data_IF_697537969633
#
_entry.id   IF_697537969633
#
_cell.length_a   1.000
_cell.length_b   1.000
_cell.length_c   1.000
_cell.angle_alpha   90.00
_cell.angle_beta   90.00
_cell.angle_gamma   90.00
#
_symmetry.space_group_name_H-M   'P 1'
#
loop_
_entity.id
_entity.type
_entity.pdbx_description
1 polymer ?
#
# COMPACT_ATOMS: atom_id res chain seq x y z
N UNK A 1 -13.40 0.07 -19.94
CA UNK A 1 -12.07 0.11 -19.25
C UNK A 1 -11.77 -1.85 -18.98
N UNK A 2 -10.24 -1.91 -19.68
CA UNK A 2 -10.21 -3.11 -19.32
C UNK A 2 -10.04 -3.56 -18.24
N UNK A 3 -9.53 -4.70 -17.71
CA UNK A 3 -9.06 -5.18 -16.05
C UNK A 3 -7.54 -4.64 -16.01
N UNK A 4 -7.18 -4.75 -17.20
CA UNK A 4 -5.42 -4.63 -17.14
C UNK A 4 -5.19 -2.75 -16.93
N UNK A 5 -6.38 -1.80 -17.42
CA UNK A 5 -6.24 -0.78 -17.34
C UNK A 5 -6.80 0.15 -15.97
N UNK A 6 -7.95 -0.47 -15.17
CA UNK A 6 -7.67 -0.21 -14.01
C UNK A 6 -6.57 -1.09 -13.27
N UNK A 7 -5.79 -2.09 -13.45
CA UNK A 7 -4.86 -2.94 -12.74
C UNK A 7 -3.66 -2.19 -12.57
N UNK A 8 -3.17 -0.88 -13.95
CA UNK A 8 -2.50 -0.42 -14.38
C UNK A 8 -2.71 1.10 -13.26
N UNK A 9 -3.90 1.95 -13.11
CA UNK A 9 -4.11 2.69 -12.53
C UNK A 9 -4.23 2.45 -11.15
N UNK A 10 -4.64 1.46 -10.68
CA UNK A 10 -4.12 1.53 -9.42
C UNK A 10 -2.67 1.31 -8.95
N UNK A 11 -1.71 0.63 -9.71
CA UNK A 11 -1.02 0.41 -9.58
C UNK A 11 -0.22 1.73 -9.62
N UNK A 12 -0.31 2.64 -10.23
CA UNK A 12 0.29 4.14 -10.26
C UNK A 12 -0.15 5.11 -8.83
N UNK A 13 -1.63 4.58 -8.98
CA UNK A 13 -1.97 5.49 -7.25
C UNK A 13 -1.02 4.75 -6.21
N UNK A 14 -1.16 3.69 -6.24
CA UNK A 14 -0.63 2.79 -5.17
C UNK A 14 0.82 3.10 -4.60
N UNK A 15 1.78 3.05 -6.40
CA UNK A 15 3.36 3.83 -6.52
C UNK A 15 3.04 5.23 -5.43
N UNK A 16 2.30 6.23 -6.16
CA UNK A 16 2.22 7.25 -5.46
C UNK A 16 2.18 7.32 -3.91
N UNK A 17 0.92 6.58 -3.54
CA UNK A 17 0.60 6.69 -1.75
C UNK A 17 1.45 6.09 -1.13
N UNK A 18 2.37 5.12 -1.56
CA UNK A 18 3.29 4.64 -1.13
C UNK A 18 4.85 5.33 -0.97
N UNK A 19 4.74 6.26 -1.95
CA UNK A 19 6.08 6.84 -1.43
C UNK A 19 5.92 8.17 -0.59
N UNK A 20 4.49 8.94 -0.69
CA UNK A 20 4.31 9.27 0.60
C UNK A 20 4.48 8.99 2.05
N UNK A 21 3.68 7.28 1.95
CA UNK A 21 3.76 6.57 3.57
C UNK A 21 5.36 6.07 3.80
N UNK A 22 5.81 5.94 2.75
CA UNK A 22 7.67 5.43 3.09
C UNK A 22 8.70 6.62 3.51
N UNK A 23 8.34 8.34 2.88
CA UNK A 23 8.62 9.41 3.03
C UNK A 23 8.68 9.75 4.35
N UNK A 24 7.29 9.24 4.93
CA UNK A 24 6.48 9.79 6.28
C UNK A 24 7.12 9.05 7.24
N UNK A 25 7.15 7.73 6.85
CA UNK A 25 7.67 6.63 7.41
C UNK A 25 9.27 6.98 8.19
N UNK A 26 10.17 7.46 6.77
CA UNK A 26 11.64 7.85 6.97
C UNK A 26 11.77 9.25 8.20
N UNK A 27 10.85 10.03 7.69
CA UNK A 27 11.08 11.17 8.59
C UNK A 27 10.62 11.01 9.96
N UNK A 28 9.54 10.53 10.41
CA UNK A 28 9.60 9.63 11.30
C UNK A 28 10.37 8.97 12.33
N UNK A 29 11.24 7.96 11.62
CA UNK A 29 12.48 7.14 11.53
C UNK A 29 13.63 8.41 12.49
N UNK A 30 13.93 9.21 11.72
CA UNK A 30 14.59 10.20 11.86
C UNK A 30 14.24 10.85 13.61
N UNK A 31 13.45 11.25 13.28
CA UNK A 31 12.86 11.70 14.69
C UNK A 31 12.23 11.26 15.76
N UNK A 32 12.04 10.10 15.66
CA UNK A 32 12.26 8.83 17.22
C UNK A 32 13.98 8.79 17.33
N UNK A 33 15.11 8.57 16.23
CA UNK A 33 16.62 8.53 17.12
C UNK A 33 17.02 9.59 17.04
N UNK A 34 16.05 10.95 17.47
CA UNK A 34 16.51 12.47 18.22
C UNK A 34 16.29 12.04 19.59
N UNK A 35 14.65 11.85 19.63
CA UNK A 35 14.36 11.92 21.60
C UNK A 35 14.95 10.56 21.97
N UNK A 36 16.00 9.38 21.56
CA UNK A 36 16.88 8.64 22.39
C UNK A 36 17.75 9.20 22.68
N UNK A 37 18.29 10.29 21.46
CA UNK A 37 20.01 11.18 21.54
C UNK A 37 19.86 11.92 23.24
N UNK A 38 18.39 12.50 22.79
CA UNK A 38 17.92 13.07 24.51
C UNK A 38 17.25 12.81 25.52
N UNK A 39 17.09 11.54 25.46
CA UNK A 39 16.94 10.88 27.01
C UNK A 39 15.45 11.04 27.38
N UNK A 40 14.33 11.44 26.33
CA UNK A 40 12.70 11.66 26.46
C UNK A 40 12.13 10.54 26.37
N UNK A 41 12.48 9.11 26.35
CA UNK A 41 11.66 7.85 25.62
C UNK A 41 12.22 6.98 26.48
N UNK A 42 11.01 5.82 27.15
CA UNK A 42 11.96 4.33 26.93
C UNK A 42 12.42 4.16 25.96
N UNK A 43 13.60 3.22 26.19
CA UNK A 43 14.22 2.58 25.04
C UNK A 43 13.59 1.70 24.41
N UNK A 44 12.99 0.95 25.21
CA UNK A 44 12.38 -0.45 24.74
C UNK A 44 11.08 -0.07 23.89
N UNK A 45 10.38 0.69 24.38
CA UNK A 45 9.55 1.35 23.36
C UNK A 45 9.63 1.92 21.96
N UNK A 46 10.59 2.87 22.01
CA UNK A 46 11.13 3.26 21.06
C UNK A 46 11.88 2.17 20.37
N UNK A 47 12.40 1.51 20.45
CA UNK A 47 13.34 0.03 19.84
C UNK A 47 12.12 -0.88 18.54
N UNK A 48 11.19 -1.06 19.32
CA UNK A 48 9.58 -1.33 19.13
C UNK A 48 9.16 -0.64 17.86
N UNK A 49 9.07 0.80 18.41
CA UNK A 49 8.27 1.49 17.56
C UNK A 49 9.42 1.30 16.47
N UNK A 50 10.48 1.63 15.46
CA UNK A 50 11.22 1.62 14.90
C UNK A 50 11.74 0.52 14.32
N UNK A 51 11.27 -0.62 14.46
CA UNK A 51 11.54 -1.93 14.33
C UNK A 51 10.31 -2.17 13.48
N UNK A 52 9.13 -2.03 14.15
CA UNK A 52 7.73 -1.55 13.66
C UNK A 52 7.85 -1.03 11.88
N UNK A 53 8.33 0.59 12.26
CA UNK A 53 8.47 1.19 10.66
C UNK A 53 9.50 0.56 9.26
N UNK A 54 10.05 -0.03 10.01
CA UNK A 54 11.44 -0.52 9.09
C UNK A 54 10.60 -1.62 8.69
N UNK A 55 9.97 -2.70 9.15
CA UNK A 55 9.08 -3.60 9.05
C UNK A 55 8.40 -3.69 7.76
N UNK A 56 7.25 -2.03 8.26
CA UNK A 56 6.29 -1.76 7.37
C UNK A 56 6.73 -1.34 6.17
N UNK A 57 7.90 -0.54 6.24
CA UNK A 57 8.42 0.14 4.48
C UNK A 57 8.50 -1.01 4.01
N UNK A 58 9.36 -1.96 4.71
CA UNK A 58 9.90 -3.00 3.82
C UNK A 58 8.49 -4.21 3.18
N UNK A 59 7.80 -4.63 4.02
CA UNK A 59 6.26 -5.04 3.86
C UNK A 59 5.39 -4.49 2.78
N UNK A 60 5.23 -2.94 2.55
CA UNK A 60 4.90 -2.21 1.48
C UNK A 60 5.69 -2.43 0.43
N UNK A 61 6.64 -2.17 0.13
CA UNK A 61 7.75 -2.00 -0.63
C UNK A 61 7.51 -3.32 -1.63
N UNK A 62 7.51 -4.79 -0.94
CA UNK A 62 7.46 -5.80 -1.31
C UNK A 62 5.93 -5.82 -2.26
N UNK A 63 4.81 -5.65 -1.29
CA UNK A 63 3.47 -5.73 -1.50
C UNK A 63 3.46 -4.93 -3.20
N UNK A 64 4.15 -3.57 -3.34
CA UNK A 64 4.26 -2.57 -4.54
C UNK A 64 4.97 -3.45 -5.50
N UNK A 65 5.69 -4.13 -5.43
CA UNK A 65 6.47 -4.69 -6.37
C UNK A 65 5.80 -6.37 -7.22
N UNK A 66 4.83 -6.97 -5.89
CA UNK A 66 4.43 -7.93 -6.43
C UNK A 66 2.76 -7.80 -7.24
N UNK A 67 2.48 -6.52 -6.44
CA UNK A 67 0.72 -5.96 -7.65
C UNK A 67 1.48 -5.18 -9.03
N UNK A 68 2.71 -4.86 -8.94
CA UNK A 68 3.03 -4.77 -10.40
C UNK A 68 3.68 -5.73 -11.16
N UNK A 69 4.01 -6.80 -10.66
CA UNK A 69 4.06 -8.40 -11.00
C UNK A 69 2.89 -8.89 -11.63
N UNK A 70 1.49 -9.05 -10.62
CA UNK A 70 0.47 -9.32 -11.00
C UNK A 70 0.27 -8.71 -12.38
N UNK A 71 -0.11 -7.22 -12.13
CA UNK A 71 0.01 -6.63 -13.39
C UNK A 71 0.34 -6.92 -14.68
N UNK A 72 1.42 -7.71 -15.44
CA UNK A 72 2.04 -7.86 -16.32
C UNK A 72 1.16 -9.41 -16.55
N UNK A 73 0.72 -9.87 -15.62
CA UNK A 73 0.25 -11.59 -15.81
C UNK A 73 -0.78 -11.54 -16.05
N UNK A 74 -1.77 -10.11 -16.29
CA UNK A 74 -3.32 -9.63 -16.92
C UNK A 74 -2.93 -10.24 -18.40
N UNK A 75 -4.35 -10.74 -18.82
CA UNK A 75 -4.26 -11.32 -20.52
C UNK A 75 -3.50 -12.50 -20.74
N UNK A 76 -3.16 -13.10 -19.56
CA UNK A 76 -2.21 -14.94 -20.24
C UNK A 76 -3.10 -15.82 -18.76
N UNK A 77 -3.07 -17.21 -19.35
CA UNK A 77 -3.20 -18.41 -19.55
C UNK A 77 -3.69 -18.67 -17.60
N UNK A 78 -3.06 -17.65 -16.70
CA UNK A 78 -2.90 -17.75 -15.31
C UNK A 78 -3.43 -16.32 -14.84
N UNK A 79 -3.81 -16.21 -16.04
CA UNK A 79 -4.63 -14.12 -14.58
C UNK A 79 -5.89 -13.86 -13.85
N UNK A 80 -6.69 -15.38 -14.02
CA UNK A 80 -7.32 -15.31 -12.89
C UNK A 80 -6.35 -15.43 -11.65
N UNK A 81 -5.98 -16.51 -11.60
CA UNK A 81 -5.00 -16.85 -10.42
C UNK A 81 -4.28 -14.91 -9.70
N UNK A 82 -3.92 -13.88 -10.47
CA UNK A 82 -3.39 -12.78 -10.11
C UNK A 82 -4.51 -11.32 -9.44
N UNK A 83 -5.53 -11.99 -10.65
CA UNK A 83 -6.76 -11.15 -10.49
C UNK A 83 -7.41 -11.20 -8.98
N UNK A 84 -7.51 -12.33 -8.64
CA UNK A 84 -7.79 -12.99 -7.18
C UNK A 84 -6.67 -12.40 -6.55
N UNK A 85 -5.71 -12.42 -6.68
CA UNK A 85 -4.56 -11.99 -5.71
C UNK A 85 -4.47 -10.04 -5.61
N UNK A 86 -4.61 -9.46 -6.41
CA UNK A 86 -5.14 -8.03 -6.95
C UNK A 86 -6.33 -7.85 -5.81
N UNK A 87 -7.09 -8.65 -5.57
CA UNK A 87 -8.52 -8.58 -5.15
C UNK A 87 -8.22 -8.45 -3.44
N UNK A 88 -7.43 -9.75 -2.93
CA UNK A 88 -7.27 -10.00 -1.55
C UNK A 88 -6.24 -8.68 -1.07
N UNK A 89 -5.36 -8.43 -2.06
CA UNK A 89 -4.11 -6.98 -1.83
C UNK A 89 -5.09 -5.96 -1.63
N UNK A 90 -6.16 -5.94 -2.32
CA UNK A 90 -7.05 -4.40 -2.84
C UNK A 90 -7.60 -4.30 -1.30
N UNK A 91 -8.06 -5.83 -0.83
CA UNK A 91 -8.99 -5.72 1.11
C UNK A 91 -8.06 -5.11 1.82
N UNK A 92 -6.85 -5.93 1.81
CA UNK A 92 -5.77 -5.89 2.86
C UNK A 92 -5.12 -4.55 2.64
N UNK A 93 -5.01 -3.67 1.54
CA UNK A 93 -4.36 -2.41 1.50
C UNK A 93 -5.51 -1.36 2.12
N UNK A 94 -6.69 -1.35 2.23
CA UNK A 94 -7.97 -0.85 2.18
C UNK A 94 -8.30 -0.44 4.07
N UNK A 95 -8.00 -2.04 4.51
CA UNK A 95 -7.73 -1.94 5.87
C UNK A 95 -6.45 -1.46 6.57
N UNK A 96 -5.43 -1.47 6.29
CA UNK A 96 -4.01 -0.87 6.37
C UNK A 96 -4.15 0.63 6.16
N UNK A 97 -4.81 1.54 5.43
CA UNK A 97 -5.58 2.77 5.06
C UNK A 97 -5.53 3.18 5.97
N UNK A 98 -7.12 2.43 6.45
CA UNK A 98 -7.94 2.75 7.53
C UNK A 98 -7.55 3.16 8.84
N UNK A 99 -6.67 1.78 9.11
CA UNK A 99 -5.80 2.35 10.40
C UNK A 99 -5.09 3.44 10.00
N UNK A 100 -3.97 3.71 8.99
CA UNK A 100 -3.29 4.73 8.78
C UNK A 100 -4.00 6.00 8.84
N UNK A 101 -5.17 6.46 7.87
CA UNK A 101 -6.26 7.10 8.27
C UNK A 101 -6.57 7.91 9.78
N UNK A 102 -6.94 6.84 10.38
CA UNK A 102 -7.28 6.92 11.70
C UNK A 102 -6.07 7.34 12.65
N UNK A 103 -5.01 7.06 12.57
CA UNK A 103 -3.71 7.30 13.28
C UNK A 103 -3.00 8.79 12.66
N UNK A 104 -3.41 9.07 11.56
CA UNK A 104 -3.19 10.27 10.84
C UNK A 104 -4.07 11.53 11.47
N UNK A 105 -5.51 11.26 11.81
CA UNK A 105 -5.95 11.86 12.23
C UNK A 105 -5.56 11.96 13.60
N UNK A 106 -5.81 11.16 14.20
CA UNK A 106 -5.34 11.05 16.20
C UNK A 106 -4.12 12.49 15.92
N UNK A 107 -2.53 11.67 16.06
CA UNK A 107 -1.57 12.32 15.51
C UNK A 107 -1.64 13.82 15.37
N UNK A 108 -2.63 14.57 14.60
CA UNK A 108 -2.45 15.48 13.40
C UNK A 108 -1.10 15.36 12.55
N UNK A 109 -0.92 14.22 12.34
CA UNK A 109 -0.07 13.85 10.97
C UNK A 109 -0.06 14.41 10.01
N UNK A 110 1.05 14.69 9.33
CA UNK A 110 1.30 15.11 8.03
C UNK A 110 0.18 15.03 6.99
N UNK A 111 0.01 15.82 6.42
CA UNK A 111 -1.26 15.70 4.86
C UNK A 111 -0.44 14.91 4.37
N UNK A 112 0.83 14.57 3.82
CA UNK A 112 0.98 13.34 2.73
C UNK A 112 1.01 12.26 3.46
N UNK A 113 0.53 11.64 5.10
CA UNK A 113 0.51 10.84 5.57
C UNK A 113 -0.97 10.47 4.99
N UNK A 114 -2.02 11.48 5.18
CA UNK A 114 -3.35 11.49 4.81
C UNK A 114 -3.26 11.17 3.05
N UNK A 115 -2.76 11.91 1.97
CA UNK A 115 -2.92 11.72 0.86
C UNK A 115 -2.41 10.30 0.47
N UNK A 116 -1.40 9.80 0.90
CA UNK A 116 -0.83 8.34 1.02
C UNK A 116 -1.83 7.41 1.33
N UNK A 117 -2.41 7.58 2.38
CA UNK A 117 -3.16 6.57 2.81
C UNK A 117 -4.33 6.51 1.69
N UNK A 118 -5.17 7.56 1.26
CA UNK A 118 -6.20 7.87 0.36
C UNK A 118 -6.14 7.34 -0.85
N UNK A 119 -4.49 7.58 -1.56
CA UNK A 119 -4.38 6.78 -2.69
C UNK A 119 -3.61 5.65 -2.54
N UNK A 120 -3.81 4.92 -1.23
CA UNK A 120 -3.90 3.18 -1.20
C UNK A 120 -5.13 3.20 -1.16
N UNK A 121 -6.71 3.44 -1.07
CA UNK A 121 -7.97 3.06 -0.83
C UNK A 121 -8.03 3.32 -2.48
N UNK A 122 -7.93 4.44 -3.11
CA UNK A 122 -7.99 4.50 -4.61
C UNK A 122 -7.57 3.19 -5.23
N UNK A 123 -6.37 3.03 -5.32
CA UNK A 123 -5.16 1.76 -5.70
C UNK A 123 -6.28 0.52 -5.29
N UNK A 124 -6.37 0.12 -4.29
CA UNK A 124 -7.43 -0.81 -3.63
C UNK A 124 -8.87 -1.23 -4.22
N UNK A 125 -9.44 0.04 -4.34
CA UNK A 125 -10.15 0.40 -5.39
C UNK A 125 -10.53 -0.36 -6.81
N UNK A 126 -9.66 0.09 -7.35
CA UNK A 126 -8.70 -0.33 -9.32
C UNK A 126 -8.52 -2.22 -9.14
N UNK A 127 -8.27 -2.45 -7.35
CA UNK A 127 -7.73 -3.96 -8.06
C UNK A 127 -9.03 -4.51 -7.66
N UNK A 128 -9.39 -4.48 -6.96
CA UNK A 128 -10.82 -4.71 -6.49
C UNK A 128 -11.71 -4.46 -7.88
N UNK A 129 -12.03 -3.54 -8.70
CA UNK A 129 -12.33 -3.34 -9.60
C UNK A 129 -12.29 -4.21 -10.91
N UNK A 130 -10.83 -4.46 -10.98
CA UNK A 130 -10.04 -5.51 -11.53
C UNK A 130 -10.53 -7.04 -11.74
N UNK A 131 -10.46 -7.44 -10.60
CA UNK A 131 -10.78 -8.53 -10.41
C UNK A 131 -12.64 -8.58 -10.75
N UNK A 132 -13.68 -7.86 -10.34
CA UNK A 132 -14.82 -7.76 -11.04
C UNK A 132 -15.32 -7.76 -12.27
N UNK A 133 -14.23 -6.84 -13.20
CA UNK A 133 -14.52 -7.27 -14.83
C UNK A 133 -14.09 -8.34 -15.49
N UNK A 134 -14.94 -9.45 -15.94
CA UNK A 134 -14.73 -10.62 -16.23
C UNK A 134 -14.30 -10.30 -18.13
N UNK A 135 -13.01 -10.82 -18.20
CA UNK A 135 -12.52 -10.35 -19.58
C UNK A 135 -13.00 -11.45 -20.38
N UNK A 136 -13.21 -10.46 -21.27
CA UNK A 136 -14.52 -10.97 -22.15
C UNK A 136 -13.61 -12.05 -23.65
N UNK A 137 -12.58 -12.46 -23.60
CA UNK A 137 -11.93 -12.92 -24.28
C UNK A 137 -11.70 -14.52 -23.49
N UNK A 138 -11.77 -14.83 -22.29
CA UNK A 138 -11.81 -16.28 -21.54
C UNK A 138 -13.25 -16.62 -22.64
N UNK A 139 -14.04 -16.36 -23.43
CA UNK A 139 -15.58 -17.28 -23.47
C UNK A 139 -14.98 -17.55 -24.87
N UNK A 140 -13.95 -17.73 -25.49
CA UNK A 140 -13.43 -18.19 -27.29
C UNK A 140 -12.24 -18.94 -27.32
N UNK A 141 -12.02 -20.06 -25.80
CA UNK A 141 -11.46 -21.01 -26.22
C UNK A 141 -12.51 -22.31 -25.78
#
# INVERSE_FOLDING_TARGET
MTAKQLALRGNIFGTIGGIFLLRDSIANLIAAKSLVAEGYTEKSFLLIYMTGLIIGMLVLTVVQVLTWIAYTKIGKSTERRWQLFLLIIGILLIIEALFGLMLTVLTAGFLSALLGNLLHIIQSIFFILTFALKDKNVARN
#
